data_IF_552490399893
#
_entry.id   IF_552490399893
#
_cell.length_a   1.000
_cell.length_b   1.000
_cell.length_c   1.000
_cell.angle_alpha   90.00
_cell.angle_beta   90.00
_cell.angle_gamma   90.00
#
_symmetry.space_group_name_H-M   'P 1'
#
loop_
_entity.id
_entity.type
_entity.pdbx_description
1 polymer ?
#
# COMPACT_ATOMS: atom_id res chain seq x y z
N UNK A 1 12.84 0.12 16.77
CA UNK A 1 13.67 -0.78 16.09
C UNK A 1 13.64 -1.88 16.64
N UNK A 2 12.61 -3.36 15.69
CA UNK A 2 12.08 -4.29 15.78
C UNK A 2 13.57 -5.44 16.36
N UNK A 3 14.72 -4.72 15.72
CA UNK A 3 15.60 -5.44 15.94
C UNK A 3 16.05 -6.65 14.99
N UNK A 4 15.37 -6.13 13.53
CA UNK A 4 15.96 -6.60 11.99
C UNK A 4 16.93 -6.57 12.04
N UNK A 5 17.66 -7.40 11.59
CA UNK A 5 18.77 -6.91 10.53
C UNK A 5 18.29 -6.60 8.98
N UNK A 6 18.87 -5.19 8.56
CA UNK A 6 18.41 -4.20 7.53
C UNK A 6 19.53 -4.75 6.37
N UNK A 7 19.28 -4.85 5.29
CA UNK A 7 20.53 -4.91 4.11
C UNK A 7 19.77 -3.94 3.02
N UNK A 8 20.37 -2.71 2.35
CA UNK A 8 19.96 -2.61 1.28
C UNK A 8 20.38 -2.99 -0.23
N UNK A 9 19.68 -3.11 -1.19
CA UNK A 9 19.88 -4.49 -2.34
C UNK A 9 19.41 -3.11 -3.36
N UNK A 10 20.42 -2.98 -4.35
CA UNK A 10 20.18 -1.74 -5.56
C UNK A 10 18.93 -2.98 -6.74
N UNK A 11 18.20 -2.00 -6.55
CA UNK A 11 17.16 -2.37 -7.58
C UNK A 11 16.74 -1.07 -8.63
N UNK A 12 15.85 -1.27 -9.25
CA UNK A 12 15.60 0.20 -10.48
C UNK A 12 14.19 -0.51 -10.98
N UNK A 13 13.29 0.57 -11.62
CA UNK A 13 12.03 0.17 -12.06
C UNK A 13 12.19 0.71 -13.31
N UNK A 14 11.35 -0.34 -14.43
CA UNK A 14 11.14 0.65 -15.89
C UNK A 14 9.94 1.51 -16.01
N UNK A 15 9.27 1.78 -14.49
CA UNK A 15 8.15 3.15 -15.03
C UNK A 15 8.90 4.63 -14.54
N UNK A 16 8.92 5.50 -15.46
CA UNK A 16 9.59 6.82 -15.56
C UNK A 16 10.43 6.74 -15.86
N UNK A 17 11.80 7.54 -15.94
CA UNK A 17 12.46 8.15 -15.97
C UNK A 17 12.59 8.34 -17.40
N UNK A 18 14.01 8.68 -18.77
CA UNK A 18 14.40 8.63 -19.85
C UNK A 18 14.37 7.59 -20.61
N UNK A 19 14.65 7.37 -21.83
CA UNK A 19 14.73 5.92 -22.21
C UNK A 19 16.51 5.60 -22.42
N UNK A 20 16.90 6.57 -21.71
CA UNK A 20 18.72 6.30 -21.66
C UNK A 20 18.61 5.79 -20.04
N UNK A 21 17.72 5.97 -19.24
CA UNK A 21 17.48 5.54 -17.58
C UNK A 21 17.33 3.81 -17.86
N UNK A 22 16.09 3.42 -18.85
CA UNK A 22 15.81 2.16 -19.03
C UNK A 22 16.73 1.70 -19.67
N UNK A 23 17.56 1.61 -20.45
CA UNK A 23 18.81 0.94 -20.67
C UNK A 23 19.89 0.64 -19.77
N UNK A 24 19.82 1.06 -18.74
CA UNK A 24 20.86 0.67 -17.35
C UNK A 24 19.90 0.14 -16.48
N UNK A 25 18.28 0.09 -16.44
CA UNK A 25 17.83 -0.75 -15.66
C UNK A 25 18.44 -2.62 -15.54
N UNK A 26 18.22 -3.32 -16.42
CA UNK A 26 18.83 -4.48 -16.57
C UNK A 26 20.19 -5.05 -15.58
N UNK A 27 21.21 -3.46 -16.29
CA UNK A 27 22.27 -3.89 -15.28
C UNK A 27 22.28 -3.38 -13.74
N UNK A 28 21.39 -2.58 -13.53
CA UNK A 28 20.97 -2.34 -11.88
C UNK A 28 20.44 -3.62 -11.46
N UNK A 29 19.52 -3.92 -11.62
CA UNK A 29 18.90 -5.07 -11.27
C UNK A 29 20.04 -6.35 -11.74
N UNK A 30 20.70 -6.55 -12.35
CA UNK A 30 21.95 -7.87 -12.01
C UNK A 30 22.74 -7.39 -10.88
N UNK A 31 23.42 -6.07 -10.66
CA UNK A 31 24.18 -5.78 -10.01
C UNK A 31 23.48 -6.31 -8.15
N UNK A 32 21.95 -5.67 -8.63
CA UNK A 32 21.59 -6.58 -6.80
C UNK A 32 20.99 -7.55 -6.78
N UNK A 33 21.27 -8.43 -8.07
CA UNK A 33 21.18 -9.63 -8.28
C UNK A 33 22.34 -10.42 -7.73
N UNK A 34 23.27 -9.86 -8.08
CA UNK A 34 24.73 -10.05 -7.22
C UNK A 34 24.89 -10.03 -6.30
N UNK A 35 24.70 -8.80 -5.45
CA UNK A 35 24.81 -8.08 -4.07
C UNK A 35 23.74 -9.03 -3.70
N UNK A 36 22.66 -9.69 -3.49
CA UNK A 36 21.98 -10.66 -3.14
C UNK A 36 22.35 -12.14 -3.05
N UNK A 37 23.07 -12.34 -4.28
CA UNK A 37 24.05 -13.71 -4.19
C UNK A 37 25.21 -13.80 -3.45
N UNK A 38 25.72 -13.16 -2.78
CA UNK A 38 26.56 -12.82 -1.92
C UNK A 38 26.10 -12.36 -0.45
N UNK A 39 25.19 -12.12 -0.66
CA UNK A 39 24.47 -11.83 0.60
C UNK A 39 23.32 -13.30 1.45
N UNK A 40 23.03 -13.53 0.36
CA UNK A 40 22.09 -15.33 0.75
C UNK A 40 23.31 -16.49 0.76
N UNK A 41 24.20 -16.34 0.38
CA UNK A 41 25.45 -17.38 0.45
C UNK A 41 26.17 -17.01 2.07
N UNK A 42 26.38 -16.31 2.47
CA UNK A 42 26.87 -15.30 3.93
C UNK A 42 25.39 -15.80 5.05
N UNK A 43 24.65 -15.12 5.12
CA UNK A 43 23.31 -15.44 5.55
C UNK A 43 22.79 -16.70 6.04
N UNK A 44 22.42 -17.58 4.42
CA UNK A 44 21.61 -18.70 4.46
C UNK A 44 20.78 -18.74 5.18
N UNK A 45 19.41 -17.85 4.40
CA UNK A 45 18.41 -17.76 4.90
C UNK A 45 17.91 -19.36 4.83
N UNK A 46 16.87 -19.88 5.64
CA UNK A 46 16.04 -20.89 5.26
C UNK A 46 14.33 -20.70 3.97
N UNK A 47 14.54 -19.51 3.96
CA UNK A 47 13.28 -19.18 3.43
C UNK A 47 13.64 -17.48 2.45
N UNK A 48 12.95 -17.28 1.78
CA UNK A 48 12.91 -15.61 1.15
C UNK A 48 11.42 -15.58 0.83
N UNK A 49 10.86 -14.57 1.34
CA UNK A 49 9.69 -13.99 1.08
C UNK A 49 9.86 -12.59 0.54
N UNK A 50 8.79 -12.56 -0.88
CA UNK A 50 8.74 -11.47 -1.87
C UNK A 50 7.92 -10.71 -1.80
N UNK A 51 7.88 -9.66 -1.34
CA UNK A 51 6.07 -9.04 -1.20
C UNK A 51 5.93 -8.00 -2.60
N UNK A 52 6.89 -8.49 -3.66
CA UNK A 52 5.90 -7.94 -5.07
C UNK A 52 6.57 -6.56 -5.36
N UNK A 53 6.01 -6.06 -6.40
CA UNK A 53 7.30 -4.46 -7.06
C UNK A 53 8.65 -4.60 -7.58
N UNK A 54 9.25 -3.72 -8.61
CA UNK A 54 9.86 -4.19 -8.84
C UNK A 54 11.71 -4.37 -7.76
N UNK A 55 11.51 -3.35 -6.66
CA UNK A 55 12.46 -4.13 -5.72
C UNK A 55 13.13 -5.29 -5.09
N UNK A 56 11.95 -6.35 -5.27
CA UNK A 56 11.70 -7.45 -4.60
C UNK A 56 12.60 -8.24 -6.20
N UNK A 57 12.61 -8.02 -7.36
CA UNK A 57 13.24 -8.78 -8.23
C UNK A 57 14.70 -8.99 -8.09
N UNK A 58 15.32 -8.40 -7.59
CA UNK A 58 17.02 -8.96 -7.38
C UNK A 58 17.09 -10.29 -6.04
N UNK A 59 16.42 -9.86 -4.73
CA UNK A 59 16.24 -11.28 -3.86
C UNK A 59 15.47 -12.31 -4.32
N UNK A 60 14.28 -12.27 -4.90
CA UNK A 60 13.59 -13.51 -5.87
C UNK A 60 14.42 -14.07 -6.56
N UNK A 61 14.97 -13.27 -7.29
CA UNK A 61 15.65 -14.13 -8.44
C UNK A 61 17.34 -14.99 -7.95
N UNK A 62 17.48 -14.27 -7.02
CA UNK A 62 18.56 -14.68 -6.33
C UNK A 62 18.14 -16.00 -5.27
N UNK A 63 17.41 -15.81 -4.55
CA UNK A 63 16.96 -16.73 -4.11
C UNK A 63 16.34 -18.38 -5.24
N UNK A 64 16.35 -17.64 -6.08
CA UNK A 64 15.61 -18.97 -7.22
C UNK A 64 16.90 -19.88 -7.75
N UNK A 65 18.14 -19.05 -8.12
CA UNK A 65 19.25 -18.89 -8.48
C UNK A 65 19.79 -19.87 -7.15
N UNK A 66 19.82 -20.15 -6.18
CA UNK A 66 20.68 -20.67 -4.89
C UNK A 66 19.42 -22.24 -4.61
N UNK A 67 18.49 -21.99 -5.15
CA UNK A 67 17.20 -22.71 -4.91
C UNK A 67 16.56 -22.85 -3.77
N UNK A 68 17.01 -21.64 -3.12
CA UNK A 68 16.09 -21.40 -1.75
C UNK A 68 14.32 -21.49 -1.65
N UNK A 69 13.83 -22.37 -0.75
CA UNK A 69 12.58 -21.66 -0.54
C UNK A 69 11.98 -20.21 -1.09
N UNK A 70 10.99 -20.10 -1.85
CA UNK A 70 10.62 -18.89 -1.93
C UNK A 70 9.34 -18.94 -1.90
N UNK A 71 8.30 -17.55 -1.10
CA UNK A 71 7.49 -17.12 -1.30
C UNK A 71 6.60 -15.92 -1.80
N UNK A 72 5.82 -15.55 -2.65
CA UNK A 72 5.56 -14.53 -3.00
C UNK A 72 4.15 -13.83 -2.09
N UNK A 73 4.55 -13.04 -1.40
CA UNK A 73 2.97 -12.05 -0.88
C UNK A 73 1.98 -11.31 -2.11
N UNK A 74 1.13 -11.17 -2.63
CA UNK A 74 0.47 -10.32 -2.98
C UNK A 74 -0.77 -10.07 -2.50
N UNK A 75 -0.50 -8.21 -1.91
CA UNK A 75 -1.43 -8.14 -1.24
C UNK A 75 -2.86 -8.06 -2.00
N UNK A 76 -2.81 -8.06 -2.90
CA UNK A 76 -4.49 -7.80 -3.87
C UNK A 76 -4.80 -8.80 -4.25
N UNK A 77 -6.34 -8.91 -4.62
CA UNK A 77 -6.90 -10.30 -5.22
C UNK A 77 -6.49 -10.29 -7.02
N UNK A 78 -5.54 -9.79 -7.15
CA UNK A 78 -4.54 -9.73 -8.89
C UNK A 78 -3.36 -9.62 -8.57
N UNK A 79 -2.58 -10.85 -9.24
CA UNK A 79 -1.17 -10.66 -8.91
C UNK A 79 -0.82 -9.15 -9.56
N UNK A 80 0.17 -8.37 -8.83
CA UNK A 80 1.12 -7.22 -9.81
C UNK A 80 2.06 -8.35 -11.33
N UNK A 81 2.98 -6.97 -11.80
CA UNK A 81 3.40 -7.19 -12.79
C UNK A 81 4.59 -8.52 -12.05
N UNK A 82 5.57 -7.95 -11.29
CA UNK A 82 6.53 -8.51 -10.82
C UNK A 82 6.32 -9.90 -10.21
N UNK A 83 5.19 -9.79 -9.27
CA UNK A 83 4.54 -11.37 -9.03
C UNK A 83 4.10 -12.49 -9.90
N UNK A 84 3.33 -12.04 -11.06
CA UNK A 84 3.50 -12.79 -12.26
C UNK A 84 4.41 -13.02 -12.89
N UNK A 85 5.30 -12.67 -13.20
CA UNK A 85 6.80 -12.77 -14.12
C UNK A 85 7.60 -14.18 -13.02
N UNK A 86 7.42 -14.29 -11.34
CA UNK A 86 8.23 -15.38 -10.39
C UNK A 86 6.97 -16.21 -10.28
N UNK A 87 5.81 -16.26 -10.07
CA UNK A 87 4.52 -16.80 -9.83
C UNK A 87 4.23 -18.43 -10.03
N UNK A 88 4.80 -18.60 -11.41
CA UNK A 88 5.13 -20.21 -11.61
C UNK A 88 6.47 -20.80 -11.01
N UNK A 89 7.72 -20.08 -11.30
CA UNK A 89 8.91 -20.41 -10.18
C UNK A 89 9.03 -20.35 -8.66
N UNK A 90 8.49 -19.73 -7.75
CA UNK A 90 8.27 -20.19 -6.71
C UNK A 90 7.48 -21.38 -6.14
N UNK A 91 7.76 -21.31 -4.73
CA UNK A 91 6.94 -22.67 -4.18
C UNK A 91 5.94 -22.50 -3.72
N UNK A 92 5.24 -21.16 -3.19
CA UNK A 92 3.64 -20.77 -3.05
C UNK A 92 3.89 -19.13 -2.92
N UNK A 93 2.47 -18.79 -3.53
CA UNK A 93 1.92 -18.04 -3.47
C UNK A 93 0.37 -17.15 -2.66
N UNK A 94 0.96 -16.82 -2.20
CA UNK A 94 0.46 -15.84 -0.65
C UNK A 94 -0.51 -14.82 -0.87
N UNK A 95 -2.08 -14.78 -0.75
CA UNK A 95 -3.01 -13.89 -1.08
C UNK A 95 -3.60 -12.91 -0.33
N UNK A 96 -3.42 -11.72 0.53
CA UNK A 96 -3.63 -11.13 1.21
C UNK A 96 -5.12 -10.86 0.96
N UNK A 97 -5.65 -10.75 -0.53
CA UNK A 97 -7.17 -10.56 -0.60
C UNK A 97 -7.53 -12.03 -1.02
N UNK A 98 -8.49 -12.82 -1.16
CA UNK A 98 -8.83 -14.06 -2.18
C UNK A 98 -8.84 -13.61 -3.42
N UNK A 99 -7.92 -14.62 -4.56
CA UNK A 99 -8.09 -14.14 -6.03
C UNK A 99 -9.42 -14.32 -6.48
N UNK A 100 -9.90 -14.40 -7.79
CA UNK A 100 -11.53 -14.94 -8.00
C UNK A 100 -11.22 -16.22 -8.35
N UNK A 101 -10.38 -16.48 -8.84
CA UNK A 101 -9.81 -18.20 -8.61
C UNK A 101 -8.48 -18.54 -8.26
N UNK A 102 -8.04 -19.54 -7.08
CA UNK A 102 -6.74 -20.02 -6.89
C UNK A 102 -6.40 -21.16 -8.27
N UNK A 103 -5.04 -20.54 -8.49
CA UNK A 103 -4.91 -21.30 -10.11
C UNK A 103 -4.13 -22.35 -10.10
N UNK A 104 -3.68 -22.52 -8.73
CA UNK A 104 -2.47 -23.38 -8.56
C UNK A 104 -2.76 -23.99 -6.78
N UNK A 105 -2.12 -25.08 -6.94
CA UNK A 105 -2.37 -25.81 -5.50
C UNK A 105 -0.93 -25.31 -4.15
N UNK A 106 -0.39 -24.08 -5.42
CA UNK A 106 0.87 -23.51 -4.95
C UNK A 106 0.12 -21.85 -4.45
N UNK A 107 -1.46 -21.90 -4.55
CA UNK A 107 -1.72 -20.41 -4.36
C UNK A 107 -2.60 -20.96 -2.35
N UNK A 108 -2.37 -19.81 -1.91
CA UNK A 108 -2.84 -19.79 -0.87
C UNK A 108 -3.22 -18.59 0.03
N UNK A 109 -4.60 -18.74 0.45
CA UNK A 109 -5.08 -17.37 1.15
C UNK A 109 -4.63 -17.63 2.35
N UNK A 110 -4.09 -16.39 2.52
CA UNK A 110 -3.07 -16.04 4.18
C UNK A 110 -3.98 -14.68 4.93
N UNK A 111 -4.52 -13.72 4.18
CA UNK A 111 -4.48 -12.34 4.31
C UNK A 111 -3.53 -11.74 4.47
N UNK A 112 -3.37 -10.28 4.48
CA UNK A 112 -2.50 -9.27 4.81
C UNK A 112 -1.94 -8.96 6.09
N UNK A 113 -0.91 -8.56 6.59
CA UNK A 113 -0.38 -8.56 7.91
C UNK A 113 -0.98 -7.21 8.06
N UNK A 114 -1.38 -7.21 9.15
CA UNK A 114 -1.52 -5.60 9.86
C UNK A 114 -0.57 -5.70 11.25
N UNK A 115 -0.99 -4.03 11.48
CA UNK A 115 -0.03 -4.01 12.61
C UNK A 115 -1.03 -3.88 14.10
N UNK A 116 -0.90 -4.19 14.89
CA UNK A 116 -1.38 -4.35 16.84
C UNK A 116 -2.03 -3.23 16.93
N UNK A 117 -1.83 -2.44 16.12
CA UNK A 117 -2.85 -0.99 16.31
C UNK A 117 -3.95 -0.94 15.72
N UNK A 118 -4.28 -1.54 14.72
CA UNK A 118 -5.38 -1.96 13.24
C UNK A 118 -6.14 -3.12 14.41
N UNK A 119 -5.72 -4.10 14.45
CA UNK A 119 -6.03 -5.15 15.41
C UNK A 119 -7.21 -4.87 16.41
N UNK A 120 -6.41 -3.52 17.36
CA UNK A 120 -7.14 -3.36 18.51
C UNK A 120 -8.42 -2.96 18.19
N UNK A 121 -9.01 -2.50 16.50
CA UNK A 121 -10.43 -1.95 16.55
C UNK A 121 -10.87 -3.03 15.39
N UNK A 122 -10.56 -4.37 15.52
CA UNK A 122 -10.98 -4.96 14.45
C UNK A 122 -12.72 -5.75 14.82
N UNK A 123 -13.02 -5.25 16.06
CA UNK A 123 -14.55 -5.89 16.39
C UNK A 123 -15.04 -4.46 17.12
N UNK A 124 -14.36 -3.22 16.71
CA UNK A 124 -15.80 -2.00 16.20
C UNK A 124 -17.07 -1.79 16.39
N UNK A 125 -17.92 -2.11 16.88
CA UNK A 125 -18.81 -1.83 15.63
C UNK A 125 -19.21 -0.45 14.68
N UNK A 126 -19.78 -1.16 13.27
CA UNK A 126 -20.45 0.04 12.42
C UNK A 126 -21.39 0.76 13.33
N UNK A 127 -21.16 2.12 13.21
CA UNK A 127 -22.41 2.82 13.57
C UNK A 127 -23.10 3.47 12.26
N UNK A 128 -24.20 2.78 11.93
CA UNK A 128 -24.43 3.44 10.21
C UNK A 128 -24.86 5.01 10.08
N UNK A 129 -24.79 5.91 8.88
CA UNK A 129 -25.25 7.44 9.70
C UNK A 129 -27.15 7.94 10.36
N UNK A 130 -26.91 8.67 10.86
CA UNK A 130 -28.08 9.27 11.24
C UNK A 130 -28.36 10.67 11.83
N UNK A 131 -29.06 10.79 12.45
CA UNK A 131 -29.66 12.34 12.96
C UNK A 131 -28.19 12.95 13.61
N UNK A 132 -27.23 12.45 13.44
CA UNK A 132 -25.54 12.89 14.76
C UNK A 132 -24.65 13.18 13.42
N UNK A 133 -23.71 13.96 13.95
CA UNK A 133 -22.32 14.59 12.74
C UNK A 133 -21.75 13.11 12.64
N UNK A 134 -21.89 13.12 10.91
CA UNK A 134 -20.85 12.01 10.35
C UNK A 134 -19.82 12.43 9.82
N UNK A 135 -19.31 10.88 10.00
CA UNK A 135 -17.61 11.24 10.20
C UNK A 135 -16.82 10.99 8.89
N UNK A 136 -16.34 11.46 7.89
CA UNK A 136 -15.96 10.89 6.82
C UNK A 136 -14.32 11.33 6.50
N UNK A 137 -13.93 9.87 6.42
CA UNK A 137 -12.62 9.74 6.53
C UNK A 137 -11.92 9.60 4.80
N UNK A 138 -11.16 10.97 4.51
CA UNK A 138 -10.60 10.49 3.01
C UNK A 138 -9.33 9.92 3.09
N UNK A 139 -8.64 9.06 2.89
CA UNK A 139 -7.21 8.65 2.73
C UNK A 139 -7.01 7.81 1.15
N UNK A 140 -5.19 8.19 0.82
CA UNK A 140 -5.40 7.79 -0.84
C UNK A 140 -3.87 7.12 -0.65
N UNK A 141 -3.49 6.56 0.59
CA UNK A 141 -2.47 5.77 0.91
C UNK A 141 -1.48 6.79 1.40
N UNK A 142 -0.39 6.39 1.73
CA UNK A 142 1.17 6.78 2.94
C UNK A 142 1.07 8.14 2.21
N UNK A 143 1.26 8.92 0.57
CA UNK A 143 1.77 10.22 0.38
C UNK A 143 0.07 10.78 -0.01
N UNK A 144 -0.90 10.46 0.42
CA UNK A 144 -2.54 11.10 0.04
C UNK A 144 -2.48 10.67 -1.47
N UNK A 145 -3.43 11.01 -1.92
CA UNK A 145 -3.93 10.94 -3.27
C UNK A 145 -4.79 12.32 -4.00
N UNK A 146 -3.99 12.85 -5.14
CA UNK A 146 -4.66 13.94 -5.65
C UNK A 146 -5.97 14.14 -6.19
N UNK A 147 -6.36 13.11 -6.55
CA UNK A 147 -7.36 12.36 -7.15
C UNK A 147 -8.85 12.95 -5.69
N UNK A 148 -8.46 12.39 -4.87
CA UNK A 148 -9.45 12.46 -3.67
C UNK A 148 -9.35 14.31 -3.12
N UNK A 149 -8.35 14.42 -3.26
CA UNK A 149 -8.38 16.33 -3.30
C UNK A 149 -9.48 17.15 -4.15
N UNK A 150 -9.02 16.54 -5.71
CA UNK A 150 -9.83 17.15 -6.24
C UNK A 150 -11.36 16.51 -6.38
N UNK A 151 -11.64 15.77 -6.36
CA UNK A 151 -12.67 15.26 -6.68
C UNK A 151 -13.88 15.27 -4.71
N UNK A 152 -13.23 14.87 -4.06
CA UNK A 152 -14.13 14.88 -2.82
C UNK A 152 -14.33 16.09 -2.09
N UNK A 153 -13.73 17.31 -2.27
CA UNK A 153 -13.93 18.47 -1.60
C UNK A 153 -15.60 18.91 -1.95
N UNK A 154 -15.10 18.81 -4.39
CA UNK A 154 -16.50 19.23 -4.78
C UNK A 154 -17.66 18.09 -4.78
N UNK A 155 -17.60 17.66 -4.65
CA UNK A 155 -18.88 16.27 -4.47
C UNK A 155 -19.67 16.55 -3.01
N UNK A 156 -18.36 16.66 -1.77
CA UNK A 156 -19.43 17.25 -0.59
C UNK A 156 -19.95 18.54 -0.53
N UNK A 157 -19.80 19.70 -1.31
CA UNK A 157 -19.96 20.97 -1.57
C UNK A 157 -21.51 20.91 -1.78
N UNK A 158 -21.99 19.81 -2.93
CA UNK A 158 -22.93 19.55 -4.09
C UNK A 158 -24.26 18.70 -2.59
N UNK A 159 -23.80 18.56 -1.18
CA UNK A 159 -25.02 18.64 -0.72
C UNK A 159 -25.95 19.29 0.31
N UNK A 160 -27.28 19.37 0.69
CA UNK A 160 -27.76 20.27 1.37
C UNK A 160 -27.15 20.51 2.11
N UNK A 161 -27.36 22.19 2.58
CA UNK A 161 -27.41 22.91 3.36
C UNK A 161 -27.27 21.99 5.26
N UNK A 162 -28.14 21.38 5.11
CA UNK A 162 -28.34 20.43 6.44
C UNK A 162 -27.69 19.34 6.74
N UNK A 163 -27.58 18.85 5.40
CA UNK A 163 -25.98 17.64 5.39
C UNK A 163 -24.94 18.13 5.75
N UNK A 164 -24.50 19.21 4.98
CA UNK A 164 -23.36 19.77 5.42
C UNK A 164 -23.07 19.67 6.52
N UNK A 165 -23.86 21.01 7.56
CA UNK A 165 -23.93 21.04 8.96
C UNK A 165 -23.36 19.80 9.85
N UNK A 166 -23.94 18.84 9.38
CA UNK A 166 -23.64 17.59 10.05
C UNK A 166 -22.44 16.92 9.35
N UNK A 167 -21.70 17.15 8.70
CA UNK A 167 -20.16 16.68 8.22
C UNK A 167 -19.09 17.18 9.30
N UNK A 168 -18.42 15.89 9.17
CA UNK A 168 -16.97 15.55 10.05
C UNK A 168 -15.88 15.39 9.08
N UNK A 169 -15.31 16.27 8.54
CA UNK A 169 -14.52 15.07 7.25
C UNK A 169 -12.95 15.39 8.08
N UNK A 170 -12.42 14.21 7.76
CA UNK A 170 -10.72 14.26 7.83
C UNK A 170 -10.48 14.05 6.41
N UNK A 171 -9.56 14.71 5.96
CA UNK A 171 -8.79 14.24 4.48
C UNK A 171 -7.34 14.45 4.67
N UNK A 172 -7.31 13.63 4.20
CA UNK A 172 -5.22 13.13 3.98
C UNK A 172 -4.82 13.75 2.60
N UNK A 173 -4.86 14.97 2.47
CA UNK A 173 -4.39 15.37 1.36
C UNK A 173 -2.49 15.74 1.05
N UNK A 174 -2.25 15.82 0.27
CA UNK A 174 -0.38 16.18 0.02
C UNK A 174 -0.20 17.19 0.28
N UNK A 175 1.16 17.38 0.72
CA UNK A 175 1.56 19.03 1.15
C UNK A 175 1.40 20.31 -0.22
N UNK A 176 1.48 19.73 -1.23
CA UNK A 176 1.39 20.98 -2.15
C UNK A 176 -0.20 21.09 -2.06
N UNK A 177 -1.49 20.16 -2.01
CA UNK A 177 -2.67 19.94 -2.12
C UNK A 177 -3.66 20.36 -0.97
N UNK A 178 -2.91 20.96 0.41
CA UNK A 178 -3.40 20.97 1.95
C UNK A 178 -4.64 22.49 1.60
N UNK A 179 -3.56 23.84 1.27
CA UNK A 179 -4.32 24.80 0.97
C UNK A 179 -5.55 25.17 0.49
N UNK A 180 -5.38 24.41 -0.89
CA UNK A 180 -6.61 24.08 -1.97
C UNK A 180 -7.35 23.48 -1.42
N UNK A 181 -7.50 22.39 -0.82
CA UNK A 181 -8.70 21.29 0.04
C UNK A 181 -9.07 22.55 0.73
N UNK A 182 -8.09 22.90 2.26
CA UNK A 182 -8.81 23.56 3.46
C UNK A 182 -9.78 25.12 2.96
N UNK A 183 -9.40 25.37 1.47
CA UNK A 183 -9.88 26.66 1.02
C UNK A 183 -11.01 26.33 0.91
N UNK A 184 -11.26 25.10 -0.40
CA UNK A 184 -12.55 24.64 -0.92
C UNK A 184 -13.66 24.21 0.21
N UNK A 185 -13.55 23.30 1.45
CA UNK A 185 -14.13 22.88 2.17
C UNK A 185 -14.39 24.59 3.07
N UNK A 186 -13.75 25.65 3.85
CA UNK A 186 -14.24 26.16 3.99
C UNK A 186 -15.10 27.55 3.62
N UNK A 187 -15.21 27.84 2.19
CA UNK A 187 -15.75 28.06 1.02
C UNK A 187 -16.93 27.44 0.99
N UNK A 188 -17.35 25.99 1.72
CA UNK A 188 -18.62 24.96 1.21
C UNK A 188 -19.38 25.10 2.78
N UNK A 189 -18.41 25.81 3.97
CA UNK A 189 -18.89 25.61 5.37
C UNK A 189 -18.88 24.24 5.67
N UNK A 190 -17.86 23.48 5.55
CA UNK A 190 -17.69 21.86 5.85
C UNK A 190 -16.70 21.88 6.98
N UNK A 191 -17.11 21.30 7.69
CA UNK A 191 -16.01 21.03 9.21
C UNK A 191 -15.04 19.98 8.72
N UNK A 192 -13.49 20.45 8.17
CA UNK A 192 -12.91 19.51 7.83
C UNK A 192 -10.97 19.56 8.17
N UNK A 193 -10.66 18.54 8.79
CA UNK A 193 -9.41 18.54 9.24
C UNK A 193 -8.46 17.85 8.19
N UNK A 194 -8.06 19.11 7.64
CA UNK A 194 -6.98 18.48 6.33
C UNK A 194 -5.53 18.29 7.11
N UNK A 195 -4.85 17.33 7.09
CA UNK A 195 -3.05 17.24 7.36
C UNK A 195 -2.87 16.19 6.45
N UNK A 196 -1.60 16.07 6.05
CA UNK A 196 -0.76 15.30 4.83
C UNK A 196 -0.34 13.66 5.78
N UNK A 197 -0.88 14.15 7.07
CA UNK A 197 -0.84 12.99 7.61
C UNK A 197 -1.24 12.22 8.70
N UNK A 198 -2.15 11.38 9.07
CA UNK A 198 -2.55 11.03 10.33
C UNK A 198 -1.96 9.98 11.05
N UNK A 199 -1.82 9.90 12.67
CA UNK A 199 -1.03 8.94 12.60
C UNK A 199 -2.37 7.85 13.78
N UNK A 200 -3.51 8.10 13.90
CA UNK A 200 -4.69 7.82 13.96
C UNK A 200 -5.14 7.61 13.45
N UNK A 201 -5.10 7.03 11.90
CA UNK A 201 -5.90 6.09 11.21
C UNK A 201 -6.64 4.74 11.34
N UNK A 202 -6.25 3.97 12.45
CA UNK A 202 -7.13 2.75 12.44
C UNK A 202 -8.28 3.24 13.41
N UNK A 203 -8.16 4.11 14.10
CA UNK A 203 -9.26 4.59 14.89
C UNK A 203 -10.36 5.45 14.33
N UNK A 204 -9.44 6.98 13.28
CA UNK A 204 -10.39 7.19 12.10
C UNK A 204 -11.49 6.29 11.21
N UNK A 205 -10.95 5.28 11.02
CA UNK A 205 -11.62 4.01 10.04
C UNK A 205 -12.60 3.68 11.05
N UNK A 206 -12.54 3.10 12.63
CA UNK A 206 -13.27 2.72 13.11
C UNK A 206 -14.50 3.62 13.52
N UNK A 207 -14.11 5.10 13.78
CA UNK A 207 -15.65 6.15 13.79
C UNK A 207 -16.20 6.13 12.35
N UNK A 208 -15.43 6.26 11.44
CA UNK A 208 -16.17 6.53 10.46
C UNK A 208 -17.11 6.18 9.73
N UNK A 209 -17.75 6.32 8.89
CA UNK A 209 -19.55 6.02 8.07
C UNK A 209 -19.40 5.61 7.12
#
# INVERSE_FOLDING_TARGET
PLGVEVSVVKSATFSGGSIFDKLWVPLKISHGVFQSLLWFKRTKPSCVVGFGGYPSIPAVTAALILRIPTILHEQNGVLGQVNKLFAKRVDFVAYGIPPESLSSEKSLYIGNPVRNSVLKFKASPYIPPGDYPINILVIGGSQGARIMSDIVPAALSLLSEKNIKNLRVAHQARPEDQERVINLYSESNIDAEVSSFFDDVPRRISEAQ
#
